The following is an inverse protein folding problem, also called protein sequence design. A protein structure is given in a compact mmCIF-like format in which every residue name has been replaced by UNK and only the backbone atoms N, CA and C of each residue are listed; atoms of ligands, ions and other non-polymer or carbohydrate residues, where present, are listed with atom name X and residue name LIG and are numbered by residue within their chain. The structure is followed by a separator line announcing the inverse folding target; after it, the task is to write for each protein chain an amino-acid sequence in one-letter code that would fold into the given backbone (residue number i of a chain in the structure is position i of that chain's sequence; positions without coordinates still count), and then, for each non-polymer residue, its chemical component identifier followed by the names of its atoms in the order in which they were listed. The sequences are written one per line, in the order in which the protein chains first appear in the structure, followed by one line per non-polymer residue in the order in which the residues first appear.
data_IF_723250196926
#
_entry.id   IF_723250196926
#
_cell.length_a   1.000
_cell.length_b   1.000
_cell.length_c   1.000
_cell.angle_alpha   90.00
_cell.angle_beta   90.00
_cell.angle_gamma   90.00
#
_symmetry.space_group_name_H-M   'P 1'
#
loop_
_entity.id
_entity.type
_entity.pdbx_description
1 polymer ?
#
# COMPACT_ATOMS: atom_id res chain seq x y z
N UNK A 1 -4.25 12.12 -2.98
CA UNK A 1 -4.52 11.18 -2.34
C UNK A 1 -3.13 10.43 -2.61
N UNK A 2 -2.89 9.31 -2.23
CA UNK A 2 -1.30 8.98 -2.51
C UNK A 2 -2.09 7.60 -3.38
N UNK A 3 -1.99 6.88 -4.49
CA UNK A 3 -2.49 5.75 -4.88
C UNK A 3 -1.73 4.30 -4.76
N UNK A 4 -1.73 3.51 -4.78
CA UNK A 4 -0.85 1.99 -4.70
C UNK A 4 -1.38 1.36 -6.05
N UNK A 5 -0.45 1.10 -6.91
CA UNK A 5 -1.04 0.17 -8.03
C UNK A 5 -0.32 -0.81 -7.89
N UNK A 6 -0.98 -1.98 -7.86
CA UNK A 6 0.19 -3.20 -8.16
C UNK A 6 -0.26 -4.29 -9.62
N UNK A 7 0.46 -4.95 -10.16
CA UNK A 7 0.61 -5.45 -11.33
C UNK A 7 -0.49 -6.65 -11.07
N UNK A 8 -0.42 -7.36 -10.09
CA UNK A 8 -1.57 -8.49 -9.55
C UNK A 8 -2.42 -7.81 -9.28
N UNK A 9 -3.56 -7.66 -9.42
CA UNK A 9 -5.09 -7.58 -8.58
C UNK A 9 -5.29 -8.85 -7.72
N UNK A 10 -5.07 -9.83 -7.89
CA UNK A 10 -4.97 -10.70 -7.02
C UNK A 10 -4.63 -10.70 -5.88
N UNK A 11 -3.51 -9.24 -5.78
CA UNK A 11 -2.74 -9.26 -4.29
C UNK A 11 -3.09 -8.45 -3.42
N UNK A 12 -4.12 -7.79 -4.12
CA UNK A 12 -4.82 -6.10 -3.45
C UNK A 12 -5.29 -6.68 -2.10
N UNK A 13 -6.66 -7.67 -2.22
CA UNK A 13 -6.89 -8.20 -1.02
C UNK A 13 -5.58 -7.93 0.48
N UNK A 14 -4.59 -8.58 0.08
CA UNK A 14 -3.57 -8.81 0.76
C UNK A 14 -3.02 -8.09 1.47
N UNK A 15 -2.85 -7.05 0.41
CA UNK A 15 -2.18 -5.51 1.15
C UNK A 15 -3.07 -4.75 1.81
N UNK A 16 -4.67 -4.11 1.43
CA UNK A 16 -5.25 -3.97 1.69
C UNK A 16 -5.08 -4.83 3.55
N UNK A 17 -5.37 -5.82 3.84
CA UNK A 17 -5.15 -6.25 5.31
C UNK A 17 -3.99 -5.92 5.32
N UNK A 18 -3.36 -5.78 5.28
CA UNK A 18 -2.00 -5.27 5.89
C UNK A 18 -2.30 -3.50 6.37
N UNK A 19 -2.86 -2.77 5.21
CA UNK A 19 -2.53 -1.60 5.37
C UNK A 19 -3.42 -1.17 6.65
N UNK A 20 -4.63 -1.81 6.41
CA UNK A 20 -5.69 -1.67 7.74
C UNK A 20 -5.20 -2.32 8.90
N UNK A 21 -4.15 -2.83 8.97
CA UNK A 21 -3.78 -3.34 10.58
C UNK A 21 -2.86 -2.50 10.96
N UNK A 22 -2.71 -1.19 10.29
CA UNK A 22 -2.43 -0.61 11.00
C UNK A 22 -2.93 1.03 11.32
N UNK A 23 -3.35 1.62 12.28
CA UNK A 23 -4.82 1.87 12.61
C UNK A 23 -4.57 3.46 12.69
N UNK A 24 -3.24 3.63 12.26
CA UNK A 24 -3.41 5.41 11.40
C UNK A 24 -3.68 5.18 9.81
N UNK A 25 -3.64 4.52 9.14
CA UNK A 25 -3.82 4.31 7.52
C UNK A 25 -5.55 3.95 7.48
N UNK A 26 -6.03 4.58 6.50
CA UNK A 26 -6.95 4.01 5.16
C UNK A 26 -6.67 3.98 4.63
N UNK A 27 -7.53 2.77 4.08
CA UNK A 27 -6.96 1.88 2.63
C UNK A 27 -8.25 1.43 2.04
N UNK A 28 -8.07 2.03 1.04
CA UNK A 28 -9.73 1.35 0.11
C UNK A 28 -9.24 0.98 -1.65
N UNK A 29 -9.85 -0.04 -1.64
CA UNK A 29 -9.97 -0.26 -3.29
C UNK A 29 -10.72 0.37 -4.32
N UNK A 30 -10.21 1.00 -5.35
CA UNK A 30 -10.70 1.87 -5.83
C UNK A 30 -10.86 1.17 -7.68
N UNK A 31 -10.57 0.02 -7.74
CA UNK A 31 -10.46 -0.88 -8.72
C UNK A 31 -9.44 -2.06 -8.77
N UNK A 32 -9.37 -2.77 -9.91
CA UNK A 32 -8.55 -4.13 -9.98
C UNK A 32 -7.22 -3.32 -9.83
N UNK A 33 -6.55 -4.09 -8.44
CA UNK A 33 -5.12 -3.61 -8.00
C UNK A 33 -4.39 -2.29 -8.16
N UNK A 34 -5.90 -1.19 -7.22
CA UNK A 34 -5.81 -0.08 -7.33
C UNK A 34 -6.16 0.53 -5.82
N UNK A 35 -5.39 1.29 -5.22
CA UNK A 35 -5.83 1.00 -3.80
C UNK A 35 -5.24 2.82 -3.60
N UNK A 36 -6.50 3.42 -2.54
CA UNK A 36 -6.36 4.86 -2.43
C UNK A 36 -6.02 4.63 -1.06
N UNK A 37 -5.26 5.60 -0.12
CA UNK A 37 -4.78 5.02 0.73
C UNK A 37 -4.27 6.85 1.29
N UNK A 38 -4.94 6.12 2.33
CA UNK A 38 -4.24 8.13 3.50
C UNK A 38 -3.90 7.48 4.96
N UNK A 39 -2.95 8.63 5.83
CA UNK A 39 -2.43 8.33 6.90
C UNK A 39 -3.15 9.56 7.39
N UNK A 40 -3.68 9.23 8.93
CA UNK A 40 -4.24 10.13 9.89
C UNK A 40 -3.11 10.46 10.48
N UNK A 41 -3.77 11.79 10.43
CA UNK A 41 -2.65 12.73 11.87
C UNK A 41 -2.17 14.11 10.98
N UNK A 42 -1.08 14.54 11.60
CA UNK A 42 -0.19 15.99 10.98
C UNK A 42 0.78 16.19 9.78
N UNK A 43 0.50 14.92 8.89
CA UNK A 43 1.74 14.72 7.95
C UNK A 43 1.29 15.49 7.10
N UNK A 44 2.29 16.10 6.41
CA UNK A 44 2.29 16.96 5.02
C UNK A 44 1.72 15.72 4.02
N UNK A 45 1.43 16.37 2.70
CA UNK A 45 1.92 15.06 1.76
C UNK A 45 2.72 14.68 1.30
N UNK A 46 3.94 14.82 1.63
CA UNK A 46 5.20 14.34 1.33
C UNK A 46 5.30 13.40 2.37
N UNK A 47 5.28 13.93 3.65
CA UNK A 47 5.09 12.84 5.00
C UNK A 47 4.59 11.87 4.42
N UNK A 48 3.45 11.73 3.91
CA UNK A 48 2.09 10.52 4.08
C UNK A 48 2.70 9.66 3.09
N UNK A 49 3.02 10.53 1.99
CA UNK A 49 3.84 9.21 0.36
C UNK A 49 5.14 8.52 1.06
N UNK A 50 5.61 9.15 1.76
CA UNK A 50 7.17 8.53 2.63
C UNK A 50 6.69 7.39 3.86
N UNK A 51 5.73 8.26 4.69
CA UNK A 51 4.89 6.99 5.43
C UNK A 51 4.96 5.40 4.64
N UNK A 52 3.49 5.44 3.73
CA UNK A 52 3.00 4.77 3.03
C UNK A 52 4.03 4.05 2.08
N UNK A 53 5.21 4.51 1.05
CA UNK A 53 6.01 4.00 0.75
C UNK A 53 6.56 2.90 1.70
N UNK A 54 7.21 3.34 2.43
CA UNK A 54 7.71 2.09 3.65
C UNK A 54 6.75 1.27 4.07
N UNK A 55 5.68 0.96 4.41
CA UNK A 55 4.87 0.20 4.51
C UNK A 55 4.85 -0.74 3.64
N UNK A 56 4.44 0.16 2.18
CA UNK A 56 4.66 -0.74 0.70
C UNK A 56 5.70 -1.51 0.86
N UNK A 57 6.71 -1.32 0.84
CA UNK A 57 8.66 -2.04 0.55
C UNK A 57 8.57 -2.91 1.77
N UNK A 58 7.79 -2.60 2.55
CA UNK A 58 8.39 -3.90 3.62
C UNK A 58 7.11 -4.92 2.88
N UNK A 59 5.60 -4.63 2.95
CA UNK A 59 4.96 -5.59 2.32
C UNK A 59 5.77 -6.52 1.44
N UNK A 60 6.30 -5.67 0.44
CA UNK A 60 6.99 -6.16 -0.72
C UNK A 60 7.90 -7.32 -0.76
N UNK A 61 8.78 -6.66 0.11
CA UNK A 61 10.24 -7.55 0.73
C UNK A 61 9.26 -8.84 1.05
N UNK A 62 8.51 -8.52 2.26
CA UNK A 62 7.87 -10.10 2.88
C UNK A 62 7.36 -10.81 1.46
N UNK A 63 6.59 -10.31 0.22
CA UNK A 63 6.23 -11.44 -0.80
C UNK A 63 6.90 -12.04 -1.19
N UNK A 64 8.33 -11.43 -1.68
CA UNK A 64 9.48 -11.78 -2.49
C UNK A 64 10.18 -12.44 -1.37
N UNK A 65 9.91 -13.01 -0.51
CA UNK A 65 10.80 -13.74 0.46
C UNK A 65 9.72 -15.30 0.58
N UNK A 66 8.33 -15.04 -0.07
CA UNK A 66 7.42 -16.13 0.01
C UNK A 66 7.44 -16.91 -1.69
N UNK A 67 8.81 -16.04 -2.50
CA UNK A 67 8.60 -16.36 -3.76
C UNK A 67 7.78 -15.88 -4.60
N UNK A 68 7.00 -14.57 -4.11
CA UNK A 68 6.02 -13.87 -5.08
C UNK A 68 6.45 -12.73 -5.44
N UNK A 69 6.48 -12.66 -6.81
CA UNK A 69 6.87 -11.79 -7.72
C UNK A 69 6.19 -10.56 -7.67
N UNK A 70 6.21 -9.51 -7.50
CA UNK A 70 4.57 -8.54 -7.02
C UNK A 70 5.55 -6.98 -7.84
N UNK A 71 4.73 -6.05 -8.14
CA UNK A 71 5.26 -4.69 -8.74
C UNK A 71 4.62 -4.19 -7.74
N UNK A 72 4.78 -2.77 -6.94
CA UNK A 72 4.12 -1.69 -6.66
C UNK A 72 4.87 -0.27 -6.97
N UNK A 73 3.28 -0.08 -7.54
CA UNK A 73 3.64 1.51 -7.80
C UNK A 73 3.03 2.40 -7.50
N UNK A 74 3.41 3.85 -6.71
CA UNK A 74 3.28 4.80 -5.74
C UNK A 74 2.63 5.75 -6.40
N UNK A 75 1.73 6.22 -6.73
CA UNK A 75 1.88 7.67 -7.05
C UNK A 75 1.46 8.72 -6.07
#
# INVERSE_FOLDING_TARGET
MPTIRLNDPALADDLLVELRSHGDILAEEIGPGAIRVSVLGSYSAEGMRVAIYLHVRAWEAAQRAKGVDVRVELD
#
